data_IF_897684520517
#
_entry.id   IF_897684520517
#
_cell.length_a   1.000
_cell.length_b   1.000
_cell.length_c   1.000
_cell.angle_alpha   90.00
_cell.angle_beta   90.00
_cell.angle_gamma   90.00
#
_symmetry.space_group_name_H-M   'P 1'
#
loop_
_entity.id
_entity.type
_entity.pdbx_description
1 polymer ?
#
# COMPACT_ATOMS: atom_id res chain seq x y z
N UNK A 1 4.68 -7.10 19.39
CA UNK A 1 3.12 -6.78 18.34
C UNK A 1 4.00 -6.97 16.84
N UNK A 2 3.37 -7.62 16.08
CA UNK A 2 3.65 -7.78 14.83
C UNK A 2 3.05 -6.29 14.59
N UNK A 3 3.33 -5.78 13.84
CA UNK A 3 2.63 -4.69 12.95
C UNK A 3 2.32 -5.37 11.67
N UNK A 4 1.00 -4.97 10.84
CA UNK A 4 -0.21 -5.60 10.21
C UNK A 4 1.22 -5.10 8.95
N UNK A 5 1.20 -6.50 8.26
CA UNK A 5 2.09 -6.19 7.07
C UNK A 5 0.92 -6.22 5.86
N UNK A 6 0.97 -5.56 5.38
CA UNK A 6 0.08 -5.30 3.82
C UNK A 6 0.73 -5.86 2.79
N UNK A 7 0.34 -6.10 1.85
CA UNK A 7 0.44 -6.56 0.91
C UNK A 7 0.19 -5.52 -0.41
N UNK A 8 1.24 -5.22 -0.92
CA UNK A 8 1.16 -4.19 -2.25
C UNK A 8 1.43 -5.02 -3.39
N UNK A 9 0.76 -4.95 -4.53
CA UNK A 9 0.50 -5.09 -6.27
C UNK A 9 0.66 -4.55 -6.56
N UNK A 10 1.94 -4.49 -7.71
CA UNK A 10 2.16 -3.58 -8.68
C UNK A 10 2.46 -4.09 -10.28
N UNK A 11 2.39 -3.94 -10.91
CA UNK A 11 2.79 -4.71 -12.48
C UNK A 11 2.51 -5.99 -12.31
N UNK A 12 1.64 -6.82 -11.30
CA UNK A 12 2.06 -7.89 -11.47
C UNK A 12 2.88 -8.45 -10.20
N UNK A 13 3.33 -7.86 -9.96
CA UNK A 13 4.28 -8.02 -8.45
C UNK A 13 3.87 -7.69 -7.54
N UNK A 14 3.82 -8.63 -6.41
CA UNK A 14 3.38 -8.62 -4.96
C UNK A 14 5.17 -8.10 -4.21
N UNK A 15 4.52 -7.17 -2.98
CA UNK A 15 5.63 -6.74 -2.74
C UNK A 15 5.18 -6.48 -1.40
N UNK A 16 6.03 -6.54 0.16
CA UNK A 16 5.76 -6.09 1.51
C UNK A 16 5.70 -5.35 2.14
N UNK A 17 4.73 -4.41 2.37
CA UNK A 17 4.72 -3.44 3.04
C UNK A 17 5.92 -3.41 4.55
N UNK A 18 6.77 -2.17 4.51
CA UNK A 18 7.48 -1.86 5.62
C UNK A 18 6.77 -1.01 6.42
N UNK A 19 6.15 -0.17 5.63
CA UNK A 19 5.17 1.28 6.68
C UNK A 19 4.40 1.65 5.55
N UNK A 20 3.29 2.10 6.08
CA UNK A 20 2.18 2.92 5.91
C UNK A 20 1.33 3.38 6.42
N UNK A 21 0.35 4.31 5.77
CA UNK A 21 -0.65 5.00 6.53
C UNK A 21 -1.33 5.71 5.27
N UNK A 22 -2.43 6.38 5.49
CA UNK A 22 -3.32 7.45 4.51
C UNK A 22 -2.95 8.00 3.40
N UNK A 23 -1.48 8.52 3.86
CA UNK A 23 -1.17 8.97 2.62
C UNK A 23 -0.50 8.29 1.70
N UNK A 24 0.11 6.82 1.58
CA UNK A 24 1.39 6.51 1.04
C UNK A 24 1.55 4.81 1.57
N UNK A 25 2.52 4.08 1.07
CA UNK A 25 2.65 2.97 1.41
C UNK A 25 4.41 2.96 0.82
N UNK A 26 5.79 2.67 2.03
CA UNK A 26 6.59 1.78 1.46
C UNK A 26 7.10 0.29 1.04
N UNK A 27 7.28 -0.11 0.82
CA UNK A 27 7.34 -1.35 0.52
C UNK A 27 9.04 -2.14 0.54
N UNK A 28 9.61 -3.51 0.58
CA UNK A 28 10.45 -4.03 0.19
C UNK A 28 10.27 -4.36 -1.10
N UNK A 29 11.52 -3.85 -1.72
CA UNK A 29 11.34 -3.76 -3.14
C UNK A 29 11.69 -2.85 -4.06
N UNK A 30 12.16 -3.14 -4.89
CA UNK A 30 12.11 -1.83 -6.13
C UNK A 30 10.91 -2.45 -7.22
N UNK A 31 10.49 -1.34 -7.53
CA UNK A 31 9.67 -1.60 -8.80
C UNK A 31 10.29 -1.59 -9.89
N UNK A 32 10.65 -2.46 -10.68
CA UNK A 32 11.13 -2.89 -12.13
C UNK A 32 10.21 -1.81 -12.71
N UNK A 33 11.39 -1.53 -13.71
CA UNK A 33 10.97 -0.08 -14.97
C UNK A 33 9.96 0.98 -14.83
N UNK A 34 10.19 1.25 -13.66
CA UNK A 34 9.54 2.60 -12.87
C UNK A 34 9.97 3.55 -12.76
N UNK A 35 9.93 4.51 -12.68
CA UNK A 35 10.61 6.10 -12.14
C UNK A 35 10.30 7.16 -11.00
N UNK A 36 10.86 7.44 -10.21
CA UNK A 36 10.64 8.57 -9.13
C UNK A 36 9.41 9.58 -10.28
N UNK A 37 8.63 9.75 -9.34
CA UNK A 37 7.42 10.59 -9.92
C UNK A 37 6.36 9.88 -11.19
N UNK A 38 6.92 8.96 -11.17
CA UNK A 38 5.61 7.96 -12.12
C UNK A 38 4.45 7.92 -11.21
N UNK A 39 3.44 7.61 -11.47
CA UNK A 39 2.00 7.53 -11.28
C UNK A 39 1.97 5.79 -11.90
N UNK A 40 1.35 5.33 -11.14
CA UNK A 40 0.88 3.46 -11.46
C UNK A 40 -0.24 3.14 -10.39
N UNK A 41 -1.14 2.07 -11.09
CA UNK A 41 -2.19 1.44 -10.25
C UNK A 41 -1.66 0.34 -10.14
N UNK A 42 -1.82 0.65 -8.06
CA UNK A 42 -1.83 -0.58 -7.27
C UNK A 42 -3.45 -1.11 -6.71
N UNK A 43 -2.62 -2.24 -6.20
CA UNK A 43 -3.86 -3.32 -4.82
C UNK A 43 -3.14 -3.19 -3.64
N UNK A 44 -3.70 -2.35 -2.75
CA UNK A 44 -3.01 -2.88 -1.03
C UNK A 44 -4.37 -3.98 -0.58
N UNK A 45 -3.54 -4.61 -0.19
CA UNK A 45 -4.72 -5.32 0.68
C UNK A 45 -3.78 -6.15 1.70
N UNK A 46 -5.04 -6.82 2.68
CA UNK A 46 -3.88 -7.69 4.14
C UNK A 46 -5.23 -7.95 4.37
N UNK A 47 -5.17 -8.69 5.74
CA UNK A 47 -5.99 -9.72 6.34
C UNK A 47 -6.16 -9.17 7.57
N UNK A 48 -7.59 -8.62 7.87
CA UNK A 48 -8.21 -8.25 9.49
C UNK A 48 -9.46 -8.82 9.83
N UNK A 49 -9.40 -9.25 11.20
CA UNK A 49 -10.00 -10.09 11.64
C UNK A 49 -10.86 -11.39 11.17
N UNK A 50 -10.05 -12.45 9.86
CA UNK A 50 -10.31 -12.98 9.53
C UNK A 50 -11.13 -12.49 8.06
N UNK A 51 -10.86 -11.09 7.97
CA UNK A 51 -11.25 -10.59 6.71
C UNK A 51 -10.46 -9.93 5.48
N UNK A 52 -10.49 -10.56 4.57
CA UNK A 52 -9.14 -9.67 3.49
C UNK A 52 -10.18 -8.43 2.79
N UNK A 53 -9.35 -7.63 2.87
CA UNK A 53 -10.13 -6.10 2.28
C UNK A 53 -8.76 -6.00 1.53
N UNK A 54 -8.96 -5.11 0.31
CA UNK A 54 -8.19 -4.46 -0.47
C UNK A 54 -8.91 -3.45 -1.00
N UNK A 55 -7.96 -2.58 -1.51
CA UNK A 55 -7.88 -1.22 -2.37
C UNK A 55 -7.52 -1.18 -3.77
N UNK A 56 -8.19 -0.61 -4.51
CA UNK A 56 -7.46 -0.44 -6.07
C UNK A 56 -7.39 1.11 -5.98
N UNK A 57 -5.78 1.81 -6.20
CA UNK A 57 -5.47 3.05 -6.27
C UNK A 57 -4.60 3.33 -7.37
N UNK A 58 -4.79 4.58 -7.55
CA UNK A 58 -3.42 5.21 -8.26
C UNK A 58 -2.44 5.93 -6.74
N UNK A 59 -1.24 5.61 -7.19
CA UNK A 59 -0.04 5.79 -5.95
C UNK A 59 1.19 6.72 -6.95
N UNK A 60 1.51 7.52 -6.70
CA UNK A 60 3.01 8.03 -6.71
C UNK A 60 3.84 7.72 -6.38
N UNK A 61 4.89 7.01 -7.39
CA UNK A 61 6.72 7.21 -6.17
C UNK A 61 7.23 8.14 -6.25
N UNK A 62 7.52 8.39 -4.78
CA UNK A 62 8.06 9.44 -4.19
C UNK A 62 9.03 9.13 -3.73
N UNK A 63 9.99 7.76 -3.75
CA UNK A 63 11.11 8.00 -2.93
C UNK A 63 11.62 6.42 -3.40
N UNK A 64 12.82 6.07 -4.48
CA UNK A 64 13.33 4.44 -4.64
C UNK A 64 14.85 4.65 -3.88
N UNK A 65 14.68 3.69 -3.13
CA UNK A 65 16.17 3.12 -2.27
C UNK A 65 16.58 2.67 -2.63
N UNK A 66 17.83 2.33 -3.32
CA UNK A 66 18.36 1.06 -4.27
C UNK A 66 19.80 0.15 -2.85
N UNK A 67 19.54 1.29 -2.54
CA UNK A 67 20.70 0.58 -1.11
C UNK A 67 20.14 -0.14 -0.19
N UNK A 68 19.11 0.17 0.54
CA UNK A 68 17.74 -0.32 1.36
C UNK A 68 16.77 -1.39 0.54
N UNK A 69 16.56 -1.16 -0.56
CA UNK A 69 15.42 -2.28 -1.92
C UNK A 69 14.55 -1.52 -1.38
N UNK A 70 14.18 -0.50 -1.04
CA UNK A 70 12.93 -0.36 -0.59
C UNK A 70 12.14 1.06 -1.97
N UNK A 71 10.99 1.04 -2.17
CA UNK A 71 10.31 1.76 -2.98
C UNK A 71 8.99 2.37 -2.13
N UNK A 72 8.88 4.21 -1.77
CA UNK A 72 7.51 4.43 -1.34
C UNK A 72 6.61 5.23 -2.29
N UNK A 73 5.67 5.14 -2.42
CA UNK A 73 4.47 5.58 -2.78
C UNK A 73 3.34 6.44 -2.17
N UNK A 74 2.95 7.80 -2.59
CA UNK A 74 1.87 8.36 -2.42
C UNK A 74 0.86 8.03 -2.93
N UNK A 75 -0.55 7.90 -2.27
CA UNK A 75 -1.56 7.80 -3.24
C UNK A 75 -2.42 8.83 -3.70
N UNK A 76 -2.51 9.03 -4.66
CA UNK A 76 -3.04 10.44 -5.61
C UNK A 76 -4.31 10.95 -5.49
N UNK A 77 -5.55 9.88 -5.43
CA UNK A 77 -6.71 10.42 -5.15
C UNK A 77 -7.43 9.04 -4.11
N UNK A 78 -7.58 8.81 -3.29
CA UNK A 78 -8.50 7.98 -2.35
C UNK A 78 -9.80 8.08 -2.57
N UNK A 79 -10.88 7.54 -2.71
CA UNK A 79 -12.41 7.89 -2.26
C UNK A 79 -12.40 8.31 -0.54
N UNK A 80 -13.68 8.07 -0.06
CA UNK A 80 -13.85 7.60 0.95
C UNK A 80 -13.88 6.99 1.28
N UNK A 81 -14.88 5.55 0.15
CA UNK A 81 -14.64 4.30 0.90
C UNK A 81 -13.20 3.78 0.79
N UNK A 82 -12.06 4.10 -0.03
CA UNK A 82 -10.68 3.42 0.22
C UNK A 82 -10.33 4.07 1.22
N UNK A 83 -10.24 5.18 1.67
CA UNK A 83 -9.25 5.62 3.14
C UNK A 83 -10.55 4.71 4.08
N UNK A 84 -11.74 4.63 4.06
CA UNK A 84 -12.29 3.62 5.19
C UNK A 84 -11.76 2.61 5.08
N UNK A 85 -11.75 1.70 4.16
CA UNK A 85 -10.83 0.35 3.99
C UNK A 85 -9.86 0.66 4.15
N UNK A 86 -9.13 1.61 3.96
CA UNK A 86 -7.41 1.84 4.53
C UNK A 86 -7.21 1.85 6.14
N UNK A 87 -8.07 2.74 6.67
CA UNK A 87 -8.26 2.56 8.20
C UNK A 87 -8.43 1.90 8.58
N UNK A 88 -9.79 0.28 8.32
CA UNK A 88 -9.81 -0.59 8.60
C UNK A 88 -8.62 -1.74 8.52
N UNK A 89 -8.17 -1.30 7.16
CA UNK A 89 -6.78 -2.28 7.20
C UNK A 89 -5.86 -2.02 8.59
N UNK A 90 -5.64 -0.73 8.53
CA UNK A 90 -4.50 -0.26 9.61
C UNK A 90 -5.02 -0.19 10.91
N UNK A 91 -6.15 0.38 11.50
CA UNK A 91 -6.57 0.18 12.77
C UNK A 91 -7.34 -1.14 12.82
N UNK A 92 -8.21 -1.94 12.45
CA UNK A 92 -8.90 -2.66 12.67
C UNK A 92 -10.28 -1.99 12.85
N UNK A 93 -10.82 -0.37 12.86
CA UNK A 93 -11.66 0.22 13.27
C UNK A 93 -12.80 0.45 11.90
N UNK A 94 -13.93 -0.09 12.37
CA UNK A 94 -14.87 0.26 11.14
C UNK A 94 -15.11 -1.30 10.46
N UNK A 95 -14.48 -2.61 11.23
CA UNK A 95 -15.16 -3.65 10.32
C UNK A 95 -16.25 -3.88 11.58
N UNK A 96 -17.29 -3.54 11.18
CA UNK A 96 -18.65 -3.62 11.91
C UNK A 96 -19.13 -5.19 11.13
N UNK A 97 -19.17 -5.81 12.43
CA UNK A 97 -19.70 -7.75 11.97
C UNK A 97 -20.70 -7.65 11.38
#
# INVERSE_FOLDING_TARGET
MTLLQLTLEADGVEYNSCDWGLGGIRVEGLIPDRKLGESLNIRVSGERKGRHLSIDAWATIVRIDEGDRETALRFDDLSAEDLDVLEALITGRRITE
#
